data_IF_759002657190
#
_entry.id   IF_759002657190
#
_cell.length_a   1.000
_cell.length_b   1.000
_cell.length_c   1.000
_cell.angle_alpha   90.00
_cell.angle_beta   90.00
_cell.angle_gamma   90.00
#
_symmetry.space_group_name_H-M   'P 1'
#
loop_
_entity.id
_entity.type
_entity.pdbx_description
1 polymer ?
#
# COMPACT_ATOMS: atom_id res chain seq x y z
N UNK A 1 18.17 1.32 17.57
CA UNK A 1 18.75 0.29 16.93
C UNK A 1 17.46 -0.17 16.19
N UNK A 2 16.32 -0.33 16.59
CA UNK A 2 14.55 -0.96 16.55
C UNK A 2 14.45 -0.03 15.33
N UNK A 3 13.93 1.30 15.68
CA UNK A 3 13.58 2.57 14.76
C UNK A 3 14.40 2.75 13.34
N UNK A 4 15.42 2.63 13.12
CA UNK A 4 16.18 2.13 11.97
C UNK A 4 15.95 1.52 11.33
N UNK A 5 15.73 0.48 12.24
CA UNK A 5 15.25 -1.27 10.79
C UNK A 5 13.96 -0.75 10.50
N UNK A 6 12.94 -0.33 11.45
CA UNK A 6 11.73 -0.08 10.95
C UNK A 6 11.60 1.18 9.24
N UNK A 7 12.51 2.08 9.90
CA UNK A 7 12.39 3.11 8.89
C UNK A 7 12.63 2.83 7.74
N UNK A 8 13.09 1.85 7.43
CA UNK A 8 13.77 1.01 6.21
C UNK A 8 12.34 1.07 5.12
N UNK A 9 11.52 0.41 5.61
CA UNK A 9 10.26 -0.25 4.73
C UNK A 9 8.71 0.33 5.21
N UNK A 10 9.01 0.94 6.12
CA UNK A 10 7.17 1.26 7.10
C UNK A 10 7.14 2.26 6.41
N UNK A 11 7.16 2.99 5.73
CA UNK A 11 6.77 4.25 4.83
C UNK A 11 6.11 3.57 3.40
N UNK A 12 6.41 2.45 2.92
CA UNK A 12 5.93 1.78 1.92
C UNK A 12 4.82 0.79 2.33
N UNK A 13 4.97 0.41 3.17
CA UNK A 13 4.27 -0.50 4.23
C UNK A 13 2.61 0.62 4.25
N UNK A 14 2.59 1.95 4.98
CA UNK A 14 1.95 2.71 5.09
C UNK A 14 1.24 3.65 4.01
N UNK A 15 2.23 3.53 3.12
CA UNK A 15 1.53 3.96 1.93
C UNK A 15 0.59 3.39 1.18
N UNK A 16 0.99 2.03 1.12
CA UNK A 16 -0.11 0.80 0.26
C UNK A 16 -1.35 1.09 1.31
N UNK A 17 -1.38 0.86 2.74
CA UNK A 17 -2.71 1.00 3.53
C UNK A 17 -3.58 2.56 3.42
N UNK A 18 -2.67 3.40 2.95
CA UNK A 18 -3.43 4.35 2.89
C UNK A 18 -4.00 4.69 1.60
N UNK A 19 -3.60 4.33 0.36
CA UNK A 19 -4.03 4.11 -0.86
C UNK A 19 -5.15 3.23 -0.53
N UNK A 20 -4.84 2.19 0.23
CA UNK A 20 -6.19 1.10 0.33
C UNK A 20 -7.47 1.41 0.93
N UNK A 21 -7.27 2.50 2.00
CA UNK A 21 -7.93 2.95 2.38
C UNK A 21 -8.51 4.46 1.83
N UNK A 22 -7.76 5.03 0.86
CA UNK A 22 -7.92 6.36 0.28
C UNK A 22 -9.36 7.28 0.54
N UNK A 23 -10.70 6.67 0.02
CA UNK A 23 -11.86 7.11 0.84
C UNK A 23 -12.06 7.98 1.75
N UNK A 24 -11.03 7.36 3.29
CA UNK A 24 -11.27 7.74 4.77
C UNK A 24 -10.68 9.21 4.39
N UNK A 25 -9.75 9.39 3.39
CA UNK A 25 -9.03 11.00 3.31
C UNK A 25 -9.68 12.07 3.02
N UNK A 26 -8.98 13.20 3.09
CA UNK A 26 -9.52 14.31 2.33
C UNK A 26 -8.44 14.66 1.01
N UNK A 27 -7.67 13.70 0.29
CA UNK A 27 -6.80 14.18 -0.38
C UNK A 27 -6.86 13.16 -1.30
N UNK A 28 -6.65 13.32 -2.79
CA UNK A 28 -6.02 12.83 -4.12
C UNK A 28 -5.16 12.29 -4.17
N UNK A 29 -5.22 10.82 -4.30
CA UNK A 29 -3.61 9.99 -3.89
C UNK A 29 -3.59 9.62 -5.85
N UNK A 30 -2.23 9.15 -6.15
CA UNK A 30 -1.80 8.42 -6.93
C UNK A 30 -0.94 7.37 -6.99
N UNK A 31 -1.46 6.39 -7.32
CA UNK A 31 -0.17 5.19 -7.84
C UNK A 31 0.84 5.54 -8.29
N UNK A 32 2.19 4.98 -8.05
CA UNK A 32 3.21 5.38 -8.66
C UNK A 32 2.97 4.30 -10.16
N UNK A 33 3.87 5.64 -11.19
CA UNK A 33 3.88 5.12 -12.59
C UNK A 33 4.81 4.22 -12.75
N UNK A 34 5.15 4.27 -13.85
CA UNK A 34 6.41 3.26 -14.87
C UNK A 34 7.56 3.81 -14.18
N UNK A 35 7.97 5.06 -14.30
CA UNK A 35 9.08 5.56 -13.68
C UNK A 35 9.34 5.94 -12.83
N UNK A 36 7.90 5.75 -11.62
CA UNK A 36 8.12 6.21 -10.32
C UNK A 36 8.49 4.47 -10.14
N UNK A 37 8.07 3.89 -10.55
CA UNK A 37 8.26 2.02 -10.21
C UNK A 37 9.47 1.94 -10.62
N UNK A 38 10.18 2.23 -11.38
CA UNK A 38 11.84 1.79 -11.88
C UNK A 38 12.51 2.74 -10.73
N UNK A 39 12.29 3.91 -10.45
CA UNK A 39 13.03 4.88 -9.33
C UNK A 39 12.71 4.02 -8.29
N UNK A 40 11.49 3.54 -8.03
CA UNK A 40 11.52 2.16 -6.62
C UNK A 40 12.24 1.57 -6.84
N UNK A 41 12.52 0.58 -7.34
CA UNK A 41 13.14 -0.85 -7.35
C UNK A 41 14.76 -0.30 -7.45
N UNK A 42 14.62 0.33 -7.98
CA UNK A 42 16.51 1.23 -8.21
C UNK A 42 16.89 1.32 -6.61
N UNK A 43 16.35 2.30 -5.77
CA UNK A 43 16.56 2.24 -4.18
C UNK A 43 15.86 1.57 -3.22
N UNK A 44 15.28 0.90 -3.61
CA UNK A 44 14.91 0.11 -3.02
C UNK A 44 14.83 -1.66 -3.30
N UNK A 45 15.56 -2.35 -3.66
CA UNK A 45 15.70 -3.42 -4.29
C UNK A 45 14.99 -4.83 -3.72
N UNK A 46 13.21 -5.21 -4.46
CA UNK A 46 12.45 -6.25 -4.12
C UNK A 46 10.86 -5.50 -3.88
N UNK A 47 11.17 -4.26 -4.03
CA UNK A 47 10.00 -3.17 -3.90
C UNK A 47 8.97 -3.43 -4.89
N UNK A 48 9.15 -3.95 -6.02
CA UNK A 48 8.67 -4.37 -7.49
C UNK A 48 7.42 -5.61 -6.59
N UNK A 49 8.00 -6.58 -6.55
CA UNK A 49 7.78 -7.55 -6.06
C UNK A 49 6.55 -7.56 -4.88
N UNK A 50 6.87 -6.63 -3.75
CA UNK A 50 6.23 -6.43 -2.80
C UNK A 50 5.03 -5.39 -3.15
N UNK A 51 5.09 -4.31 -3.23
CA UNK A 51 4.39 -3.01 -3.75
C UNK A 51 3.94 -3.28 -5.12
N UNK A 52 4.63 -3.25 -5.39
CA UNK A 52 3.99 -2.93 -7.16
C UNK A 52 3.07 -4.04 -7.82
N UNK A 53 3.43 -5.16 -7.29
CA UNK A 53 2.23 -6.57 -8.05
C UNK A 53 1.14 -5.68 -7.26
N UNK A 54 0.68 -5.52 -5.76
CA UNK A 54 -0.40 -5.24 -5.24
C UNK A 54 -1.31 -4.31 -6.79
N UNK A 55 -0.26 -3.07 -6.39
CA UNK A 55 -0.71 -1.78 -7.42
C UNK A 55 -1.14 -2.29 -8.82
N UNK A 56 -0.47 -3.08 -9.48
CA UNK A 56 -0.78 -3.80 -10.77
C UNK A 56 -2.45 -4.42 -10.37
N UNK A 57 -2.13 -5.07 -9.76
CA UNK A 57 -3.47 -5.92 -9.65
C UNK A 57 -4.61 -4.67 -9.22
N UNK A 58 -4.57 -4.04 -8.26
CA UNK A 58 -5.72 -2.93 -8.34
C UNK A 58 -6.14 -2.20 -9.56
N UNK A 59 -4.90 -1.66 -10.69
CA UNK A 59 -5.18 -1.09 -11.88
C UNK A 59 -6.03 -1.95 -12.22
N UNK A 60 -5.06 -3.56 -12.61
CA UNK A 60 -6.38 -4.38 -13.78
C UNK A 60 -7.73 -4.76 -13.41
N UNK A 61 -8.34 -4.72 -11.75
CA UNK A 61 -9.46 -4.75 -11.89
C UNK A 61 -9.81 -3.47 -11.84
N UNK A 62 -9.29 -2.27 -12.01
CA UNK A 62 -10.02 -1.11 -12.23
C UNK A 62 -10.67 0.08 -11.29
N UNK A 63 -9.41 -0.15 -9.91
CA UNK A 63 -9.89 0.90 -8.72
C UNK A 63 -9.60 1.74 -9.03
N UNK A 64 -9.62 2.23 -9.92
CA UNK A 64 -9.68 4.17 -10.26
C UNK A 64 -11.07 3.77 -10.78
N UNK A 65 -12.14 3.19 -11.35
CA UNK A 65 -13.25 3.31 -12.04
C UNK A 65 -14.19 2.79 -11.13
N UNK A 66 -15.06 4.11 -10.55
CA UNK A 66 -15.99 3.82 -9.41
C UNK A 66 -17.05 3.16 -9.93
N UNK A 67 -17.15 2.41 -11.16
CA UNK A 67 -17.83 1.67 -11.50
C UNK A 67 -18.20 0.03 -11.04
N UNK A 68 -16.60 -0.15 -11.12
CA UNK A 68 -16.71 -1.14 -10.39
C UNK A 68 -16.91 -2.27 -9.37
N UNK A 69 -17.35 -1.03 -8.49
CA UNK A 69 -17.26 -1.56 -6.86
C UNK A 69 -16.26 -2.15 -6.30
N UNK A 70 -15.05 -2.12 -6.90
CA UNK A 70 -13.64 -2.70 -6.09
C UNK A 70 -13.08 -1.96 -4.41
N UNK A 71 -13.11 -2.28 -3.77
CA UNK A 71 -12.61 -1.32 -2.64
C UNK A 71 -10.94 -2.39 -2.20
N UNK A 72 -9.73 -1.40 -1.97
CA UNK A 72 -8.71 -2.13 -2.12
C UNK A 72 -8.22 -2.58 -0.46
N UNK A 73 -8.63 -2.17 0.35
CA UNK A 73 -8.85 -3.18 1.69
C UNK A 73 -9.67 -4.29 1.77
N UNK A 74 -10.63 -4.51 0.78
CA UNK A 74 -11.26 -5.43 0.77
C UNK A 74 -10.47 -6.99 0.23
N UNK A 75 -9.72 -6.32 -0.84
CA UNK A 75 -8.53 -7.01 -1.47
C UNK A 75 -7.45 -7.61 -1.11
N UNK A 76 -6.91 -6.62 0.38
CA UNK A 76 -6.07 -7.28 0.91
C UNK A 76 -6.39 -8.12 2.26
N UNK A 77 -7.74 -7.89 2.92
CA UNK A 77 -8.28 -9.46 2.94
C UNK A 77 -8.66 -10.50 2.46
N UNK A 78 -9.09 -10.62 1.58
CA UNK A 78 -9.18 -11.49 0.66
C UNK A 78 -7.79 -12.30 0.35
N UNK A 79 -6.74 -11.97 0.40
CA UNK A 79 -5.30 -12.33 -0.03
C UNK A 79 -4.67 -12.83 1.16
N UNK A 80 -5.19 -12.31 2.22
CA UNK A 80 -4.99 -13.19 3.95
C UNK A 80 -4.30 -11.40 4.68
N UNK A 81 -4.15 -10.46 4.27
CA UNK A 81 -3.58 -9.13 5.09
C UNK A 81 -4.20 -8.67 5.82
N UNK A 82 -4.62 -9.36 7.14
CA UNK A 82 -5.64 -8.24 8.29
C UNK A 82 -4.62 -7.12 8.47
N UNK A 83 -5.15 -6.18 9.12
CA UNK A 83 -4.84 -4.72 9.07
C UNK A 83 -5.78 -4.52 10.42
N UNK A 84 -4.80 -3.60 11.41
CA UNK A 84 -5.07 -3.61 12.46
C UNK A 84 -4.40 -2.27 12.91
N UNK A 85 -4.44 -1.87 13.93
CA UNK A 85 -4.47 -0.26 14.38
C UNK A 85 -3.68 -0.49 15.72
N UNK A 86 -2.97 0.07 15.73
CA UNK A 86 -2.13 0.11 16.93
C UNK A 86 -2.42 0.79 18.55
N UNK A 87 -2.86 0.45 19.63
CA UNK A 87 -3.75 0.95 20.33
C UNK A 87 -3.05 2.38 21.25
N UNK A 88 -1.75 2.18 21.01
CA UNK A 88 -1.10 3.54 21.70
C UNK A 88 -0.75 4.65 20.41
N UNK A 89 0.20 4.40 19.27
CA UNK A 89 0.75 5.04 18.20
C UNK A 89 -0.53 5.42 17.66
N UNK A 90 -1.42 4.33 16.85
CA UNK A 90 -2.59 4.66 16.27
C UNK A 90 -2.16 4.47 14.47
N UNK A 91 -1.36 4.16 14.56
CA UNK A 91 -0.44 3.84 13.29
C UNK A 91 -1.10 2.38 12.94
N UNK A 92 -1.54 2.81 11.12
CA UNK A 92 -2.08 1.40 11.13
C UNK A 92 -1.04 0.33 10.54
N UNK A 93 -1.00 -1.24 10.63
CA UNK A 93 0.07 -2.12 10.43
C UNK A 93 -0.80 -3.33 10.37
N UNK A 94 0.02 -3.81 8.92
CA UNK A 94 -0.44 -5.18 8.47
C UNK A 94 0.90 -6.15 8.92
N UNK A 95 0.42 -7.19 10.07
CA UNK A 95 1.85 -8.30 10.50
C UNK A 95 1.90 -9.00 9.51
N UNK A 96 3.08 -9.15 8.34
CA UNK A 96 3.83 -10.91 7.77
C UNK A 96 3.59 -12.04 8.28
#
# INVERSE_FOLDING_TARGET
RAAKKDAYLGHHDLFLLAFAVWWTGLLRLSMPDEEDAEWFELNFPGWDALWNESFRDWKAIGCEDHTRGFVQIQWLFHIGHQVYVDGVWQVPFYPT
#
